data_IF_581201412875
#
_entry.id   IF_581201412875
#
_cell.length_a   1.000
_cell.length_b   1.000
_cell.length_c   1.000
_cell.angle_alpha   90.00
_cell.angle_beta   90.00
_cell.angle_gamma   90.00
#
_symmetry.space_group_name_H-M   'P 1'
#
loop_
_entity.id
_entity.type
_entity.pdbx_description
1 polymer ?
#
# COMPACT_ATOMS: atom_id res chain seq x y z
N UNK A 1 -7.72 -7.51 1.92
CA UNK A 1 -9.21 -7.37 2.09
C UNK A 1 -9.67 -5.85 0.92
N UNK A 2 -10.77 -6.62 1.01
CA UNK A 2 -12.14 -6.19 0.46
C UNK A 2 -12.74 -5.06 0.84
N UNK A 3 -12.67 -3.81 1.51
CA UNK A 3 -13.72 -3.06 1.93
C UNK A 3 -14.30 -2.23 1.56
N UNK A 4 -15.83 -2.07 1.52
CA UNK A 4 -16.73 -1.36 0.56
C UNK A 4 -17.24 0.15 1.50
N UNK A 5 -17.02 0.88 0.79
CA UNK A 5 -17.40 2.72 1.79
C UNK A 5 -19.20 2.93 1.03
N UNK A 6 -19.90 1.71 2.25
CA UNK A 6 -21.16 1.54 1.65
C UNK A 6 -22.01 2.72 3.07
N UNK A 7 -21.25 2.42 4.45
CA UNK A 7 -21.87 2.90 5.46
C UNK A 7 -20.92 3.49 6.63
N UNK A 8 -20.36 4.07 6.11
CA UNK A 8 -18.76 4.84 6.96
C UNK A 8 -19.18 6.87 6.76
N UNK A 9 -19.92 6.97 7.20
CA UNK A 9 -20.33 8.63 7.20
C UNK A 9 -19.42 9.14 7.87
N UNK A 10 -18.62 9.03 8.88
CA UNK A 10 -17.24 9.39 9.39
C UNK A 10 -15.98 9.14 8.56
N UNK A 11 -16.22 8.51 7.47
CA UNK A 11 -14.64 8.47 6.62
C UNK A 11 -15.42 9.09 5.12
N UNK A 12 -16.35 9.35 4.32
CA UNK A 12 -16.80 9.51 3.25
C UNK A 12 -16.71 11.22 3.49
N UNK A 13 -15.87 11.62 2.44
CA UNK A 13 -15.38 13.33 2.02
C UNK A 13 -14.41 13.43 2.34
N UNK A 14 -13.86 12.71 3.37
CA UNK A 14 -11.98 13.08 3.73
C UNK A 14 -11.09 11.75 3.14
N UNK A 15 -10.17 12.74 3.08
CA UNK A 15 -8.99 12.37 2.08
C UNK A 15 -7.97 11.38 3.20
N UNK A 16 -7.54 10.32 2.40
CA UNK A 16 -6.73 9.36 2.57
C UNK A 16 -5.93 9.88 3.87
N UNK A 17 -5.26 11.33 3.63
CA UNK A 17 -4.29 11.74 4.56
C UNK A 17 -4.58 12.48 5.58
N UNK A 18 -6.00 12.41 5.33
CA UNK A 18 -7.12 13.56 6.69
C UNK A 18 -7.14 11.90 7.74
N UNK A 19 -7.77 10.87 7.36
CA UNK A 19 -8.09 9.79 7.81
C UNK A 19 -6.75 9.24 8.66
N UNK A 20 -5.58 8.85 8.44
CA UNK A 20 -4.46 7.94 8.92
C UNK A 20 -4.41 7.12 9.16
N UNK A 21 -5.32 6.11 8.05
CA UNK A 21 -5.51 5.21 7.89
C UNK A 21 -3.90 3.87 8.28
N UNK A 22 -2.99 4.54 6.97
CA UNK A 22 -1.73 3.83 7.63
C UNK A 22 -0.86 4.11 9.01
N UNK A 23 -1.03 5.52 10.16
CA UNK A 23 -0.27 5.54 11.06
C UNK A 23 -1.55 5.16 11.83
N UNK A 24 -2.75 4.99 12.03
CA UNK A 24 -3.79 4.58 13.00
C UNK A 24 -3.86 3.40 13.18
N UNK A 25 -4.00 2.08 11.98
CA UNK A 25 -3.90 1.15 11.49
C UNK A 25 -3.60 0.40 10.76
N UNK A 26 -2.12 0.53 10.76
CA UNK A 26 -0.99 0.14 10.45
C UNK A 26 -1.18 -0.66 8.67
N UNK A 27 -2.29 0.12 8.27
CA UNK A 27 -2.88 -1.10 6.93
C UNK A 27 -2.59 -0.08 5.46
N UNK A 28 -2.64 -0.77 4.48
CA UNK A 28 -2.09 0.08 2.98
C UNK A 28 -3.16 -0.04 2.30
N UNK A 29 -3.57 1.27 1.51
CA UNK A 29 -4.80 1.00 0.33
C UNK A 29 -3.97 0.78 -0.77
N UNK A 30 -3.79 -0.43 -0.92
CA UNK A 30 -3.55 -0.61 -2.53
C UNK A 30 -3.89 -0.34 -3.98
N UNK A 31 -5.48 -0.22 -3.63
CA UNK A 31 -6.58 0.55 -4.60
C UNK A 31 -7.67 0.87 -4.23
N UNK A 32 -8.41 2.01 -4.89
CA UNK A 32 -9.89 2.43 -4.87
C UNK A 32 -10.70 1.69 -6.08
N UNK A 33 -11.72 1.40 -5.77
CA UNK A 33 -12.94 1.27 -7.16
C UNK A 33 -13.45 2.40 -7.00
N UNK A 34 -13.62 2.70 -7.76
CA UNK A 34 -14.83 3.74 -7.71
C UNK A 34 -16.03 3.96 -9.12
N UNK A 35 -16.92 3.34 -9.13
CA UNK A 35 -18.00 2.78 -10.01
C UNK A 35 -16.93 2.02 -11.25
N UNK A 36 -16.97 2.20 -12.52
CA UNK A 36 -15.95 2.02 -13.38
C UNK A 36 -14.59 2.53 -13.40
N UNK A 37 -14.04 3.08 -12.50
CA UNK A 37 -13.00 3.26 -12.44
C UNK A 37 -11.89 3.19 -11.55
N UNK A 38 -10.60 2.30 -11.80
CA UNK A 38 -9.70 2.03 -10.80
C UNK A 38 -8.25 2.61 -10.56
N UNK A 39 -8.48 3.51 -8.97
CA UNK A 39 -6.92 4.47 -8.36
C UNK A 39 -6.23 2.99 -7.76
N UNK A 40 -5.15 2.89 -8.86
CA UNK A 40 -4.13 1.93 -8.19
C UNK A 40 -3.11 3.16 -7.55
N UNK A 41 -2.62 2.55 -6.13
CA UNK A 41 -2.34 3.27 -4.73
C UNK A 41 -2.71 4.66 -4.67
N UNK A 42 -3.69 5.23 -4.06
CA UNK A 42 -4.28 6.18 -4.05
C UNK A 42 -3.35 7.04 -3.26
N UNK A 43 -3.30 8.55 -3.55
CA UNK A 43 -2.45 9.52 -3.00
C UNK A 43 -3.10 10.08 -1.61
N UNK A 44 -2.45 10.50 -0.73
CA UNK A 44 -3.43 11.10 0.44
C UNK A 44 -3.82 11.71 0.39
N UNK A 45 -4.40 13.05 -0.75
CA UNK A 45 -5.31 13.64 -1.04
C UNK A 45 -5.94 13.37 -1.68
N UNK A 46 -6.28 11.59 -1.81
CA UNK A 46 -7.55 11.35 -2.51
C UNK A 46 -8.80 10.99 -1.62
N UNK A 47 -9.62 11.65 -1.76
CA UNK A 47 -10.95 11.64 -1.24
C UNK A 47 -11.73 10.13 -1.29
N UNK A 48 -12.39 9.73 -0.04
CA UNK A 48 -13.25 8.51 -0.39
C UNK A 48 -14.78 9.02 -0.22
N UNK A 49 -15.48 8.18 -1.25
CA UNK A 49 -16.93 8.47 -1.70
C UNK A 49 -17.92 7.45 -1.52
N UNK A 50 -19.09 7.23 -0.95
CA UNK A 50 -19.75 6.58 -1.08
C UNK A 50 -19.69 5.60 -2.35
N UNK A 51 -20.13 4.04 -2.19
CA UNK A 51 -19.40 3.11 -2.87
C UNK A 51 -18.28 2.75 -3.46
N UNK A 52 -16.68 3.76 -2.75
CA UNK A 52 -15.65 3.30 -3.31
C UNK A 52 -15.44 1.91 -2.54
N UNK A 53 -14.95 1.48 -3.35
CA UNK A 53 -14.46 -0.02 -2.65
C UNK A 53 -12.78 -0.17 -2.24
N UNK A 54 -12.76 -0.48 -1.15
CA UNK A 54 -10.83 -0.68 -0.59
C UNK A 54 -10.32 -1.60 -0.63
N UNK A 55 -9.24 -1.43 -1.56
CA UNK A 55 -8.73 -2.92 -1.39
C UNK A 55 -7.18 -2.67 -0.74
N UNK A 56 -7.36 -3.05 0.75
CA UNK A 56 -6.30 -3.05 1.81
C UNK A 56 -5.71 -3.74 2.22
N UNK A 57 -4.45 -3.71 2.48
CA UNK A 57 -3.34 -4.38 2.95
C UNK A 57 -2.45 -4.68 4.13
N UNK A 58 -2.58 -5.43 5.09
CA UNK A 58 -2.22 -6.09 6.79
C UNK A 58 -2.54 -6.85 7.02
N UNK A 59 -2.07 -7.41 8.43
CA UNK A 59 -2.32 -8.33 8.86
C UNK A 59 -3.76 -8.38 9.21
N UNK A 60 -4.42 -9.69 9.55
CA UNK A 60 -6.02 -10.45 9.82
C UNK A 60 -5.90 -8.93 11.45
N UNK A 61 -5.63 -9.19 12.19
CA UNK A 61 -5.51 -8.07 13.28
C UNK A 61 -5.55 -6.62 13.19
N UNK A 62 -4.73 -5.97 11.97
CA UNK A 62 -5.07 -5.16 11.25
C UNK A 62 -6.13 -4.84 10.72
N UNK A 63 -6.55 -5.58 9.76
CA UNK A 63 -8.22 -5.46 9.06
C UNK A 63 -9.30 -5.87 9.90
N UNK A 64 -9.31 -6.88 10.95
CA UNK A 64 -10.11 -6.52 11.81
C UNK A 64 -10.75 -5.22 12.49
N UNK A 65 -8.85 -4.64 13.15
CA UNK A 65 -9.32 -3.32 13.78
C UNK A 65 -10.09 -2.20 12.80
N UNK A 66 -9.67 -2.31 11.68
CA UNK A 66 -10.13 -1.39 11.15
C UNK A 66 -11.65 -1.76 10.38
N UNK A 67 -11.43 -2.61 9.90
CA UNK A 67 -13.17 -3.32 10.27
C UNK A 67 -14.17 -3.15 10.99
N UNK A 68 -13.85 -2.93 12.01
CA UNK A 68 -14.67 -2.98 13.24
C UNK A 68 -14.30 -1.32 13.56
N UNK A 69 -13.57 -0.84 13.27
CA UNK A 69 -13.47 1.26 13.42
C UNK A 69 -14.79 1.39 11.99
N UNK A 70 -14.50 1.38 10.78
CA UNK A 70 -15.34 1.49 9.97
C UNK A 70 -17.26 0.63 10.35
N UNK A 71 -16.84 -0.28 10.94
CA UNK A 71 -18.55 -0.71 11.08
C UNK A 71 -18.77 -0.55 12.75
N UNK A 72 -18.19 0.66 13.02
CA UNK A 72 -18.72 1.45 14.81
C UNK A 72 -19.80 1.67 14.27
N UNK A 73 -21.06 1.95 13.10
CA UNK A 73 -22.27 1.97 13.17
C UNK A 73 -23.24 1.01 12.52
N UNK A 74 -22.41 0.36 11.93
CA UNK A 74 -23.50 -0.88 11.53
C UNK A 74 -22.74 -2.53 11.33
N UNK A 75 -22.95 -3.65 12.10
CA UNK A 75 -21.81 -5.17 12.14
C UNK A 75 -22.38 -5.45 11.13
N UNK A 76 -21.81 -4.86 9.58
CA UNK A 76 -21.88 -6.10 8.06
C UNK A 76 -20.21 -6.22 7.66
N UNK A 77 -19.70 -7.05 7.57
CA UNK A 77 -18.42 -7.77 6.95
C UNK A 77 -19.05 -7.83 5.45
N UNK A 78 -18.63 -7.27 4.86
CA UNK A 78 -18.78 -7.29 3.25
C UNK A 78 -17.70 -8.45 2.52
N UNK A 79 -18.16 -9.96 3.09
CA UNK A 79 -17.42 -10.86 1.93
C UNK A 79 -17.62 -10.73 0.40
N UNK A 80 -17.29 -10.31 -0.26
CA UNK A 80 -17.04 -10.19 -1.61
C UNK A 80 -15.46 -10.84 -2.28
N UNK A 81 -16.19 -12.14 -3.90
CA UNK A 81 -14.87 -12.82 -4.11
C UNK A 81 -13.96 -11.70 -5.49
N UNK A 82 -13.23 -11.67 -5.33
CA UNK A 82 -12.16 -11.00 -6.56
C UNK A 82 -12.39 -10.97 -8.12
N UNK A 83 -12.10 -10.28 -8.89
CA UNK A 83 -11.66 -10.43 -10.01
C UNK A 83 -10.26 -9.68 -10.13
N UNK A 84 -9.28 -9.78 -10.57
CA UNK A 84 -7.82 -9.95 -10.19
C UNK A 84 -7.25 -9.56 -11.31
N UNK A 85 -6.90 -7.96 -11.32
CA UNK A 85 -5.66 -7.15 -11.96
C UNK A 85 -4.73 -7.34 -11.37
N UNK A 86 -3.58 -8.36 -11.79
CA UNK A 86 -1.89 -8.39 -11.63
C UNK A 86 -1.33 -7.08 -10.27
N UNK A 87 -2.06 -7.80 -9.30
CA UNK A 87 -1.56 -7.30 -7.68
C UNK A 87 -0.66 -8.20 -7.13
N UNK A 88 0.68 -8.46 -6.99
CA UNK A 88 1.49 -9.73 -6.71
C UNK A 88 1.96 -8.94 -5.25
N UNK A 89 2.70 -9.83 -4.67
CA UNK A 89 3.56 -9.82 -3.79
C UNK A 89 4.80 -10.26 -4.37
N UNK A 90 5.92 -9.32 -4.33
CA UNK A 90 7.20 -9.33 -4.90
C UNK A 90 7.88 -9.28 -3.16
N UNK A 91 9.14 -10.25 -3.72
CA UNK A 91 10.39 -10.09 -2.33
C UNK A 91 11.79 -9.98 -3.07
N UNK A 92 12.14 -8.70 -2.82
CA UNK A 92 13.27 -8.71 -3.61
C UNK A 92 14.78 -7.83 -2.69
N UNK A 93 15.95 -8.21 -2.90
CA UNK A 93 17.03 -7.91 -2.40
C UNK A 93 17.77 -6.19 -2.56
N UNK A 94 18.07 -5.66 -1.71
CA UNK A 94 18.82 -4.56 -2.11
C UNK A 94 20.34 -4.32 -2.08
N UNK A 95 20.79 -5.13 -3.53
CA UNK A 95 22.48 -5.31 -3.82
C UNK A 95 22.75 -4.07 -3.79
N UNK A 96 24.02 -4.52 -4.30
CA UNK A 96 25.20 -3.24 -4.34
C UNK A 96 25.11 -2.95 -6.25
N UNK A 97 24.45 -1.39 -6.28
CA UNK A 97 24.37 -0.39 -7.10
C UNK A 97 22.80 -0.69 -7.68
N UNK A 98 21.71 -1.15 -6.79
CA UNK A 98 20.48 -0.74 -6.85
C UNK A 98 20.43 0.83 -6.61
N UNK A 99 19.10 0.65 -7.58
CA UNK A 99 18.13 2.32 -7.60
C UNK A 99 18.03 2.59 -6.56
N UNK A 100 17.83 1.23 -5.57
CA UNK A 100 16.91 2.01 -4.74
C UNK A 100 18.24 2.08 -3.12
N UNK A 101 19.41 1.94 -3.44
CA UNK A 101 20.16 2.07 -2.02
C UNK A 101 20.26 3.71 -1.79
N UNK A 102 20.38 3.70 -0.34
CA UNK A 102 20.45 5.00 -0.14
C UNK A 102 19.45 6.20 -0.31
N UNK A 103 18.29 5.78 -0.82
CA UNK A 103 17.24 6.47 -1.19
C UNK A 103 15.91 6.48 -0.05
N UNK A 104 15.50 7.06 0.24
CA UNK A 104 14.25 7.04 0.92
C UNK A 104 12.76 5.92 -0.05
N UNK A 105 12.43 5.35 1.16
CA UNK A 105 10.96 4.66 0.19
C UNK A 105 10.28 5.98 -0.32
N UNK A 106 10.14 7.23 0.00
CA UNK A 106 8.93 7.98 -1.03
C UNK A 106 10.03 8.74 -2.06
N UNK A 107 11.31 8.81 -2.02
CA UNK A 107 12.12 9.40 -2.81
C UNK A 107 12.52 8.45 -3.52
N UNK A 108 12.26 6.82 -4.01
CA UNK A 108 12.68 5.71 -4.51
C UNK A 108 12.10 5.67 -5.92
N UNK A 109 11.11 6.42 -6.06
CA UNK A 109 9.97 6.40 -7.29
C UNK A 109 8.78 5.09 -7.25
N UNK A 110 9.15 4.05 -6.01
CA UNK A 110 8.34 2.83 -6.47
C UNK A 110 6.73 2.66 -6.47
N UNK A 111 6.80 3.84 -5.90
CA UNK A 111 4.99 3.96 -5.63
C UNK A 111 4.81 4.68 -6.94
N UNK A 112 5.10 5.70 -7.52
CA UNK A 112 4.72 6.31 -8.36
C UNK A 112 5.38 5.78 -9.90
N UNK A 113 5.89 4.98 -10.18
CA UNK A 113 6.56 5.00 -11.14
C UNK A 113 6.62 3.03 -11.12
N UNK A 114 6.47 2.48 -10.38
CA UNK A 114 6.33 1.08 -10.23
C UNK A 114 4.94 0.79 -9.54
N UNK A 115 4.15 1.49 -9.39
CA UNK A 115 2.71 1.18 -8.88
C UNK A 115 3.18 0.10 -8.03
N UNK A 116 3.81 0.18 -6.90
CA UNK A 116 4.48 -0.34 -6.20
C UNK A 116 4.57 0.02 -4.32
N UNK A 117 4.18 -0.52 -3.33
CA UNK A 117 4.10 -0.44 -2.28
C UNK A 117 5.07 -0.97 -1.14
N UNK A 118 5.49 -0.75 -0.25
CA UNK A 118 6.80 -1.53 0.70
C UNK A 118 5.53 -1.54 1.73
N UNK A 119 5.64 -2.72 1.43
CA UNK A 119 5.05 -3.69 2.77
C UNK A 119 5.68 -3.91 3.97
N UNK A 120 7.00 -4.27 3.80
CA UNK A 120 7.99 -4.31 4.95
C UNK A 120 9.40 -4.08 4.64
N UNK A 121 10.53 -4.26 5.54
CA UNK A 121 12.09 -4.32 5.11
C UNK A 121 12.18 -5.37 6.14
N UNK A 122 12.88 -6.61 5.69
CA UNK A 122 13.98 -6.92 6.66
C UNK A 122 15.39 -6.41 6.56
N UNK A 123 16.11 -6.20 7.48
CA UNK A 123 17.14 -5.74 7.90
C UNK A 123 18.00 -6.68 8.86
N UNK A 124 18.83 -7.25 8.59
CA UNK A 124 19.60 -8.22 9.57
C UNK A 124 18.43 -8.98 10.36
N UNK A 125 18.40 -8.65 11.36
CA UNK A 125 17.47 -9.52 12.45
C UNK A 125 16.01 -8.57 13.17
N UNK A 126 16.25 -7.52 12.10
CA UNK A 126 15.11 -6.65 12.36
C UNK A 126 14.18 -6.43 11.27
N UNK A 127 12.79 -6.42 11.17
CA UNK A 127 11.62 -6.66 10.69
C UNK A 127 10.84 -5.26 10.59
N UNK A 128 10.68 -4.22 9.78
CA UNK A 128 10.28 -2.78 9.84
C UNK A 128 8.78 -3.45 9.04
N UNK A 129 8.20 -3.52 9.60
CA UNK A 129 6.42 -4.09 9.28
C UNK A 129 6.17 -2.39 8.52
N UNK A 130 5.64 -1.94 7.37
CA UNK A 130 4.66 -0.92 7.18
C UNK A 130 5.82 0.32 7.28
N UNK A 131 6.64 0.02 6.86
CA UNK A 131 7.83 0.90 6.83
C UNK A 131 7.62 2.94 6.39
N UNK A 132 7.82 3.87 6.82
CA UNK A 132 7.02 5.36 6.75
C UNK A 132 8.26 5.66 5.15
N UNK A 133 7.36 6.31 4.81
CA UNK A 133 8.47 6.88 3.27
C UNK A 133 9.70 7.73 3.73
N UNK A 134 10.19 7.94 4.71
CA UNK A 134 11.24 8.43 4.87
C UNK A 134 12.23 7.45 5.44
N UNK A 135 12.05 6.01 5.30
CA UNK A 135 12.77 5.09 5.76
C UNK A 135 13.91 4.92 4.19
N UNK A 136 14.86 4.89 5.06
CA UNK A 136 16.07 4.79 4.10
C UNK A 136 16.11 3.25 3.77
N UNK A 137 16.25 2.54 2.44
CA UNK A 137 17.04 1.55 2.01
C UNK A 137 18.46 1.18 2.30
N UNK A 138 18.61 0.52 2.36
CA UNK A 138 20.41 -0.25 2.83
C UNK A 138 20.72 -1.34 2.29
N UNK A 139 21.79 -1.36 1.68
CA UNK A 139 22.43 -2.85 1.13
C UNK A 139 22.17 -3.71 2.08
N UNK A 140 21.73 -4.76 1.70
CA UNK A 140 21.33 -5.94 2.51
C UNK A 140 19.96 -6.20 2.57
N UNK A 141 19.03 -5.18 2.41
CA UNK A 141 17.89 -5.37 2.97
C UNK A 141 16.79 -5.37 1.92
N UNK A 142 15.88 -6.36 2.56
CA UNK A 142 15.37 -7.56 2.26
C UNK A 142 14.06 -6.88 2.02
N UNK A 143 13.42 -6.57 1.05
CA UNK A 143 12.04 -5.89 1.00
C UNK A 143 10.79 -6.56 0.39
N UNK A 144 9.60 -6.09 0.89
CA UNK A 144 8.81 -6.94 0.63
C UNK A 144 7.46 -5.72 -0.07
N UNK A 145 7.33 -5.45 -1.25
CA UNK A 145 6.63 -4.82 -2.10
C UNK A 145 5.32 -5.44 -2.46
N UNK A 146 3.82 -4.75 -2.64
CA UNK A 146 2.79 -5.06 -3.10
C UNK A 146 2.97 -4.35 -4.31
N UNK A 147 2.13 -4.79 -5.46
CA UNK A 147 1.64 -4.09 -6.51
C UNK A 147 2.21 -4.50 -8.34
N UNK A 148 1.75 -4.06 -8.98
CA UNK A 148 2.15 -4.46 -10.59
C UNK A 148 3.48 -5.08 -10.86
N UNK A 149 3.41 -6.47 -10.46
CA UNK A 149 4.29 -7.35 -10.81
C UNK A 149 5.66 -7.27 -11.88
N UNK A 150 4.96 -7.29 -13.25
CA UNK A 150 5.93 -6.55 -14.71
C UNK A 150 6.24 -5.31 -14.16
N UNK A 151 5.93 -4.16 -13.50
CA UNK A 151 6.21 -2.71 -13.68
C UNK A 151 7.22 -2.41 -12.48
N UNK A 152 7.14 -3.70 -11.52
CA UNK A 152 8.09 -3.48 -10.11
C UNK A 152 8.80 -4.57 -10.66
N UNK A 153 9.41 -5.60 -11.10
CA UNK A 153 10.26 -6.07 -12.16
C UNK A 153 11.51 -4.99 -12.92
N UNK A 154 10.68 -4.30 -13.96
CA UNK A 154 11.34 -3.89 -14.68
C UNK A 154 11.97 -2.39 -13.76
N UNK A 155 11.54 -1.91 -12.55
CA UNK A 155 11.82 -0.70 -12.21
C UNK A 155 13.20 -1.39 -11.08
N UNK A 156 12.81 -2.59 -10.30
CA UNK A 156 14.74 -2.95 -9.54
C UNK A 156 15.50 -3.48 -10.53
N UNK A 157 15.50 -3.68 -11.54
CA UNK A 157 16.37 -4.14 -12.58
C UNK A 157 16.74 -2.67 -13.82
N UNK A 158 16.10 -1.35 -13.38
CA UNK A 158 16.69 -0.21 -14.25
C UNK A 158 18.07 0.20 -13.71
N UNK A 159 18.51 0.74 -14.76
CA UNK A 159 19.99 1.04 -14.35
C UNK A 159 19.81 2.40 -13.67
N UNK A 160 20.46 2.73 -12.49
CA UNK A 160 20.92 4.00 -11.99
C UNK A 160 21.23 5.35 -12.64
N UNK A 161 20.15 5.93 -12.41
CA UNK A 161 20.32 7.43 -12.85
C UNK A 161 21.74 8.13 -12.79
N UNK A 162 22.42 8.88 -14.15
CA UNK A 162 23.47 8.91 -14.23
C UNK A 162 24.02 10.01 -13.23
N UNK A 163 24.81 10.20 -12.81
CA UNK A 163 25.36 10.92 -11.52
C UNK A 163 25.81 12.20 -12.06
#
# INVERSE_FOLDING_TARGET
>A
AKLVMEHAPHVVGYSLGELGLRETFGINIAMIERGDRSIPVPGRDERLFPGDVLHVLGTDDQLERLSAWLNETDGRSSDAPLQQEDLELMKFEVGVGSPLEGVTIRSSGLREQANALVVGIERGSRRLLNPDGTETFKQGDIVWAAGHGRRLREFIHREPPAR
#
